data_IF_585941390818
#
_entry.id   IF_585941390818
#
_cell.length_a   1.000
_cell.length_b   1.000
_cell.length_c   1.000
_cell.angle_alpha   90.00
_cell.angle_beta   90.00
_cell.angle_gamma   90.00
#
_symmetry.space_group_name_H-M   'P 1'
#
loop_
_entity.id
_entity.type
_entity.pdbx_description
1 polymer ?
#
# COMPACT_ATOMS: atom_id res chain seq x y z
N UNK A 1 13.21 7.98 19.09
CA UNK A 1 12.11 8.66 20.69
C UNK A 1 10.44 7.85 19.80
N UNK A 2 9.98 7.04 19.31
CA UNK A 2 8.85 6.37 18.56
C UNK A 2 8.26 5.55 19.67
N UNK A 3 8.53 5.44 20.63
CA UNK A 3 7.58 4.53 21.63
C UNK A 3 6.71 5.29 22.35
N UNK A 4 6.63 6.09 22.68
CA UNK A 4 5.36 7.07 23.27
C UNK A 4 4.18 7.01 22.21
N UNK A 5 4.41 7.35 21.08
CA UNK A 5 3.00 7.82 20.07
C UNK A 5 2.47 5.84 19.39
N UNK A 6 3.38 5.13 19.36
CA UNK A 6 3.16 3.63 19.42
C UNK A 6 2.37 3.07 20.38
N UNK A 7 2.65 3.19 21.39
CA UNK A 7 2.39 3.38 22.90
C UNK A 7 1.04 3.19 23.11
N UNK A 8 0.52 4.58 22.35
CA UNK A 8 -1.01 5.20 22.53
C UNK A 8 -1.36 4.54 21.77
N UNK A 9 -1.36 4.30 20.50
CA UNK A 9 -2.13 3.54 19.46
C UNK A 9 -2.96 2.51 19.80
N UNK A 10 -1.40 1.63 20.18
CA UNK A 10 -2.01 0.34 21.00
C UNK A 10 -2.87 0.10 22.06
N UNK A 11 -2.76 1.45 22.89
CA UNK A 11 -3.46 0.98 23.98
C UNK A 11 -5.25 2.32 23.90
N UNK A 12 -5.20 2.53 22.75
CA UNK A 12 -6.51 2.75 21.85
C UNK A 12 -7.41 1.61 22.11
N UNK A 13 -8.82 1.70 22.65
CA UNK A 13 -9.31 0.60 22.70
C UNK A 13 -10.26 0.47 21.12
N UNK A 14 -10.19 1.10 20.34
CA UNK A 14 -10.25 0.98 19.17
C UNK A 14 -9.62 0.92 17.83
N UNK A 15 -8.58 1.09 18.34
CA UNK A 15 -7.57 0.04 17.63
C UNK A 15 -7.37 -1.44 17.17
N UNK A 16 -7.64 -1.88 16.03
CA UNK A 16 -7.71 -3.21 15.95
C UNK A 16 -6.93 -3.28 14.79
N UNK A 17 -5.84 -4.00 15.07
CA UNK A 17 -4.87 -4.35 13.90
C UNK A 17 -5.16 -4.98 13.29
N UNK A 18 -5.85 -5.81 13.01
CA UNK A 18 -6.16 -7.36 12.65
C UNK A 18 -7.12 -6.39 11.68
N UNK A 19 -7.97 -5.93 12.12
CA UNK A 19 -9.03 -5.55 11.13
C UNK A 19 -8.92 -4.66 10.18
N UNK A 20 -7.53 -3.96 10.57
CA UNK A 20 -6.78 -3.06 9.53
C UNK A 20 -6.07 -3.94 9.02
N UNK A 21 -5.57 -4.24 9.04
CA UNK A 21 -4.85 -5.79 8.60
C UNK A 21 -5.59 -5.73 7.03
N UNK A 22 -6.65 -7.08 7.33
CA UNK A 22 -7.75 -7.47 6.58
C UNK A 22 -8.65 -6.05 5.70
N UNK A 23 -8.89 -4.83 6.18
CA UNK A 23 -9.10 -4.11 5.01
C UNK A 23 -8.02 -3.48 4.25
N UNK A 24 -6.66 -3.11 4.96
CA UNK A 24 -5.99 -3.56 3.54
C UNK A 24 -5.90 -4.25 2.76
N UNK A 25 -5.87 -5.65 2.87
CA UNK A 25 -5.89 -6.62 2.11
C UNK A 25 -6.78 -6.66 1.38
N UNK A 26 -7.93 -6.62 1.77
CA UNK A 26 -8.97 -5.90 1.01
C UNK A 26 -9.49 -5.05 0.11
N UNK A 27 -8.84 -4.02 -0.01
CA UNK A 27 -8.16 -2.52 -0.26
C UNK A 27 -7.63 -3.03 -2.27
N UNK A 28 -5.97 -3.93 -1.52
CA UNK A 28 -5.10 -4.40 -2.26
C UNK A 28 -6.13 -5.33 -3.17
N UNK A 29 -6.75 -5.97 -3.02
CA UNK A 29 -7.41 -6.83 -3.97
C UNK A 29 -8.83 -6.30 -4.86
N UNK A 30 -8.57 -4.59 -4.56
CA UNK A 30 -10.12 -4.49 -5.65
C UNK A 30 -9.19 -3.41 -6.14
N UNK A 31 -7.62 -3.32 -6.42
CA UNK A 31 -6.70 -2.39 -7.27
C UNK A 31 -6.92 -3.41 -8.73
N UNK A 32 -6.74 -2.83 -9.96
CA UNK A 32 -6.82 -2.77 -11.15
C UNK A 32 -5.49 -3.89 -11.28
N UNK A 33 -4.96 -5.17 -11.70
CA UNK A 33 -4.00 -6.19 -11.63
C UNK A 33 -2.53 -5.09 -11.91
N UNK A 34 -2.21 -4.52 -12.62
CA UNK A 34 -1.18 -3.76 -13.19
C UNK A 34 -0.98 -2.52 -11.75
N UNK A 35 -2.00 -2.23 -11.05
CA UNK A 35 -1.54 -1.19 -9.80
C UNK A 35 -1.18 -2.26 -8.97
N UNK A 36 -2.02 -3.20 -8.39
CA UNK A 36 -1.43 -4.19 -7.68
C UNK A 36 -0.25 -4.59 -7.91
N UNK A 37 -0.07 -5.34 -8.41
CA UNK A 37 1.47 -5.39 -8.85
C UNK A 37 2.33 -4.72 -8.25
N UNK A 38 2.59 -3.46 -9.02
CA UNK A 38 3.49 -2.37 -8.43
C UNK A 38 2.91 -2.02 -7.42
N UNK A 39 1.57 -1.99 -6.83
CA UNK A 39 2.07 -1.99 -5.00
C UNK A 39 2.52 -3.08 -4.23
N UNK A 40 2.78 -4.25 -4.31
CA UNK A 40 3.19 -4.92 -3.74
C UNK A 40 4.62 -5.09 -4.00
N UNK A 41 5.20 -4.70 -5.28
CA UNK A 41 6.64 -4.93 -5.58
C UNK A 41 7.58 -3.50 -4.92
N UNK A 42 6.37 -2.51 -4.68
CA UNK A 42 7.38 -1.24 -4.42
C UNK A 42 6.73 -1.19 -2.64
N UNK A 43 5.96 -1.78 -2.43
CA UNK A 43 5.43 -2.01 -0.78
C UNK A 43 6.11 -2.74 -0.01
N UNK A 44 6.04 -4.47 -0.25
CA UNK A 44 6.16 -5.50 0.00
C UNK A 44 7.39 -6.13 -0.32
N UNK A 45 7.88 -5.82 -1.36
CA UNK A 45 8.84 -6.53 -2.09
C UNK A 45 10.36 -4.96 -1.93
N UNK A 46 9.63 -3.89 -1.54
CA UNK A 46 10.74 -2.33 -1.69
C UNK A 46 11.39 -2.59 -2.77
N UNK A 47 11.21 -2.89 -3.88
CA UNK A 47 12.06 -2.79 -5.08
C UNK A 47 11.51 -1.73 -5.72
N UNK A 48 13.33 -0.95 -6.05
CA UNK A 48 13.59 0.38 -6.53
C UNK A 48 12.40 0.55 -8.21
N UNK A 49 12.45 1.45 -8.32
CA UNK A 49 11.39 1.42 -9.85
C UNK A 49 12.00 1.31 -10.86
N UNK A 50 13.71 1.66 -10.91
CA UNK A 50 14.27 1.33 -11.94
C UNK A 50 14.53 -0.16 -12.11
N UNK A 51 14.33 -1.06 -10.98
CA UNK A 51 14.70 -2.15 -11.25
C UNK A 51 13.16 -2.72 -11.53
N UNK A 52 12.16 -2.64 -10.88
CA UNK A 52 10.29 -3.03 -11.51
C UNK A 52 10.27 -2.67 -12.68
N UNK A 53 11.22 -1.54 -13.54
CA UNK A 53 11.35 -1.22 -14.77
C UNK A 53 11.48 -2.16 -16.09
N UNK A 54 12.52 -2.67 -15.57
CA UNK A 54 13.10 -3.83 -16.13
C UNK A 54 12.70 -5.20 -16.03
N UNK A 55 11.94 -5.44 -14.69
CA UNK A 55 10.81 -6.62 -14.33
C UNK A 55 9.84 -6.86 -15.77
N UNK A 56 9.23 -5.73 -15.83
CA UNK A 56 7.52 -5.68 -15.92
C UNK A 56 7.87 -4.57 -17.33
N UNK A 57 9.14 -4.72 -18.05
CA UNK A 57 9.60 -4.15 -19.39
C UNK A 57 8.62 -2.45 -19.82
N UNK A 58 8.57 -1.92 -18.96
CA UNK A 58 7.74 -0.01 -18.57
C UNK A 58 8.92 0.57 -18.21
N UNK A 59 8.24 2.03 -18.12
CA UNK A 59 9.20 3.06 -17.40
C UNK A 59 8.41 3.49 -16.48
N UNK A 60 9.69 3.98 -15.38
CA UNK A 60 9.68 4.24 -14.26
C UNK A 60 8.34 5.41 -14.01
N UNK A 61 8.41 6.26 -14.80
CA UNK A 61 6.81 7.22 -15.10
C UNK A 61 5.94 6.61 -15.02
N UNK A 62 5.69 5.28 -15.53
CA UNK A 62 4.67 4.80 -15.87
C UNK A 62 4.26 4.22 -14.73
N UNK A 63 5.20 3.34 -13.74
CA UNK A 63 5.47 2.81 -12.24
C UNK A 63 4.68 3.77 -11.47
N UNK A 64 5.84 4.86 -12.07
CA UNK A 64 5.36 5.85 -10.06
C UNK A 64 3.94 6.20 -10.57
N UNK A 65 3.65 6.56 -11.87
CA UNK A 65 1.85 6.75 -11.75
C UNK A 65 0.61 5.91 -10.95
N UNK A 66 1.70 4.38 -11.79
CA UNK A 66 0.35 3.44 -11.45
C UNK A 66 0.36 3.31 -9.73
N UNK A 67 1.60 3.44 -8.83
CA UNK A 67 1.85 3.18 -7.74
C UNK A 67 1.00 4.26 -7.11
N UNK A 68 1.08 5.35 -7.58
CA UNK A 68 0.08 6.92 -6.83
C UNK A 68 -1.22 6.38 -7.22
N UNK A 69 -1.74 5.92 -8.05
CA UNK A 69 -3.00 5.63 -8.39
C UNK A 69 -3.65 4.57 -7.24
N UNK A 70 -2.51 3.69 -6.70
CA UNK A 70 -2.86 2.33 -6.16
C UNK A 70 -3.12 2.35 -4.89
N UNK A 71 -2.28 3.76 -4.32
CA UNK A 71 -2.33 4.24 -2.90
C UNK A 71 -3.48 5.36 -2.84
N UNK A 72 -4.09 6.13 -3.96
CA UNK A 72 -4.91 6.90 -3.88
C UNK A 72 -6.39 5.77 -3.20
N UNK A 73 -6.14 4.92 -4.23
CA UNK A 73 -7.34 3.89 -4.25
C UNK A 73 -7.70 3.10 -2.65
N UNK A 74 -6.25 2.93 -2.56
CA UNK A 74 -6.59 1.91 -0.97
C UNK A 74 -6.89 3.10 0.07
N UNK A 75 -6.03 4.71 0.07
CA UNK A 75 -6.52 5.21 1.00
C UNK A 75 -7.67 5.37 1.19
N UNK A 76 -8.47 5.65 -0.45
CA UNK A 76 -10.12 6.00 -0.32
C UNK A 76 -10.82 4.99 0.22
N UNK A 77 -10.53 3.39 -0.32
CA UNK A 77 -10.97 2.48 0.65
C UNK A 77 -10.73 2.42 1.99
N UNK A 78 -9.98 2.52 2.69
CA UNK A 78 -9.67 2.79 4.17
C UNK A 78 -10.64 3.63 4.78
N UNK A 79 -10.50 4.80 4.20
CA UNK A 79 -11.49 6.31 4.64
C UNK A 79 -12.70 6.70 4.80
N UNK A 80 -13.02 6.01 2.98
CA UNK A 80 -14.53 5.66 3.02
C UNK A 80 -15.40 4.45 3.07
N UNK A 81 -14.49 3.13 3.05
CA UNK A 81 -15.49 2.01 3.44
C UNK A 81 -15.27 1.42 4.70
#
# INVERSE_FOLDING_TARGET
VETGLSNKIKADHHFDANKLEWKLQLAIQKLPEKQRVVFCLRYYEEMPYEEMGRVLETSEGALKASYHHAVKKIEDYILNH
#
